data_IF_109789765355
#
_entry.id   IF_109789765355
#
_cell.length_a   1.000
_cell.length_b   1.000
_cell.length_c   1.000
_cell.angle_alpha   90.00
_cell.angle_beta   90.00
_cell.angle_gamma   90.00
#
_symmetry.space_group_name_H-M   'P 1'
#
loop_
_entity.id
_entity.type
_entity.pdbx_description
1 polymer ?
#
# COMPACT_ATOMS: atom_id res chain seq x y z
N UNK A 1 29.65 -4.33 1.68
CA UNK A 1 29.12 -4.57 0.25
C UNK A 1 28.02 -3.67 -0.02
N UNK A 2 28.12 -2.60 -0.65
CA UNK A 2 26.57 -1.75 -0.91
C UNK A 2 25.82 -2.91 -0.70
N UNK A 3 24.22 -2.45 -0.25
CA UNK A 3 23.05 -2.39 0.41
C UNK A 3 21.94 -1.98 -0.08
N UNK A 4 20.79 -2.37 -1.19
CA UNK A 4 19.92 -2.21 -0.96
C UNK A 4 19.21 -1.74 0.06
N UNK A 5 18.18 -0.56 0.26
CA UNK A 5 17.49 -0.12 1.69
C UNK A 5 16.88 -1.62 1.89
N UNK A 6 16.33 -1.96 0.74
CA UNK A 6 15.48 -3.29 1.21
C UNK A 6 16.30 -4.52 2.16
N UNK A 7 17.74 -4.63 1.67
CA UNK A 7 18.70 -5.65 2.50
C UNK A 7 19.13 -4.96 3.94
N UNK A 8 18.80 -3.65 3.39
CA UNK A 8 19.22 -3.34 5.13
C UNK A 8 18.40 -3.30 6.16
N UNK A 9 17.34 -2.92 5.58
CA UNK A 9 15.90 -3.30 6.49
C UNK A 9 15.88 -5.14 7.05
N UNK A 10 16.07 -5.42 5.78
CA UNK A 10 15.31 -7.37 5.92
C UNK A 10 17.02 -7.60 7.02
N UNK A 11 18.33 -7.31 6.59
CA UNK A 11 19.27 -8.18 8.09
C UNK A 11 18.55 -7.33 9.22
N UNK A 12 18.84 -6.06 9.34
CA UNK A 12 17.94 -5.60 10.42
C UNK A 12 16.91 -6.60 11.69
N UNK A 13 16.06 -7.09 10.58
CA UNK A 13 15.24 -7.30 11.38
C UNK A 13 14.65 -9.29 11.17
N UNK A 14 15.78 -9.57 10.27
CA UNK A 14 16.08 -11.25 10.68
C UNK A 14 16.28 -11.72 12.25
N UNK A 15 15.83 -12.01 12.51
CA UNK A 15 15.69 -12.46 13.95
C UNK A 15 16.64 -14.16 13.87
N UNK A 16 15.78 -14.55 12.75
CA UNK A 16 16.68 -16.38 12.40
C UNK A 16 16.49 -16.30 10.75
N UNK A 17 17.13 -16.91 9.89
CA UNK A 17 17.14 -16.91 8.59
C UNK A 17 15.39 -17.59 8.55
N UNK A 18 15.17 -16.17 7.05
CA UNK A 18 13.59 -16.17 7.12
C UNK A 18 12.85 -16.15 8.00
N UNK A 19 13.06 -15.46 8.93
CA UNK A 19 12.17 -15.29 10.44
C UNK A 19 12.38 -13.69 10.74
N UNK A 20 11.30 -12.66 10.55
CA UNK A 20 11.20 -11.23 10.53
C UNK A 20 10.97 -11.61 11.76
N UNK A 21 11.52 -9.90 13.00
CA UNK A 21 10.74 -9.08 13.40
C UNK A 21 9.38 -8.30 12.94
N UNK A 22 8.13 -7.95 13.27
CA UNK A 22 7.52 -6.93 12.84
C UNK A 22 7.47 -5.72 13.88
N UNK A 23 7.19 -4.74 13.27
CA UNK A 23 7.74 -3.61 14.54
C UNK A 23 6.20 -2.78 14.73
N UNK A 24 5.45 -2.78 13.27
CA UNK A 24 4.26 -2.70 13.05
C UNK A 24 3.16 -3.62 12.78
N UNK A 25 1.97 -3.88 13.48
CA UNK A 25 0.78 -4.82 12.93
C UNK A 25 -0.37 -3.93 13.00
N UNK A 26 -1.11 -3.86 11.96
CA UNK A 26 -2.43 -3.15 11.89
C UNK A 26 -3.08 -3.75 11.74
N UNK A 27 -4.29 -3.57 12.24
CA UNK A 27 -5.90 -4.70 12.19
C UNK A 27 -6.91 -4.29 11.98
N UNK A 28 -7.49 -4.56 11.35
CA UNK A 28 -8.91 -4.23 11.20
C UNK A 28 -10.15 -5.13 10.97
N UNK A 29 -11.29 -5.11 11.11
CA UNK A 29 -12.29 -5.40 11.43
C UNK A 29 -12.78 -6.58 10.11
N UNK A 30 -11.62 -7.09 9.26
CA UNK A 30 -12.63 -7.78 8.30
C UNK A 30 -11.54 -9.09 8.41
N UNK A 31 -10.11 -9.05 8.89
CA UNK A 31 -9.03 -10.34 8.68
C UNK A 31 -8.85 -10.71 10.39
N UNK A 32 -8.88 -9.22 11.13
CA UNK A 32 -8.12 -10.00 12.40
C UNK A 32 -9.18 -10.60 13.05
N UNK A 33 -11.00 -10.50 13.53
CA UNK A 33 -11.55 -11.62 14.18
C UNK A 33 -11.56 -12.99 14.41
N UNK A 34 -10.63 -13.42 13.59
CA UNK A 34 -10.42 -15.07 13.30
C UNK A 34 -9.06 -15.20 14.16
N UNK A 35 -8.22 -14.11 14.13
CA UNK A 35 -6.86 -14.47 14.64
C UNK A 35 -6.87 -14.04 16.42
N UNK A 36 -7.97 -12.90 16.40
CA UNK A 36 -7.74 -12.77 18.07
C UNK A 36 -8.88 -14.20 18.76
N UNK A 37 -9.76 -14.95 17.77
CA UNK A 37 -10.27 -15.83 18.61
C UNK A 37 -9.07 -16.96 18.29
N UNK A 38 -8.42 -17.05 17.82
CA UNK A 38 -7.16 -18.34 17.82
C UNK A 38 -6.64 -18.29 18.74
N UNK A 39 -6.22 -16.79 19.65
CA UNK A 39 -5.31 -16.48 21.11
C UNK A 39 -6.18 -17.21 21.64
N UNK A 40 -7.68 -16.65 22.26
CA UNK A 40 -8.55 -17.16 22.97
C UNK A 40 -8.77 -18.75 23.02
N UNK A 41 -8.89 -19.43 21.84
CA UNK A 41 -9.18 -20.54 22.20
C UNK A 41 -7.73 -21.38 22.71
N UNK A 42 -6.68 -21.25 22.09
CA UNK A 42 -5.21 -21.54 22.36
C UNK A 42 -5.21 -21.14 24.10
N UNK A 43 -5.71 -20.19 24.41
CA UNK A 43 -5.11 -19.68 25.85
C UNK A 43 -4.20 -18.71 25.87
N UNK A 44 -3.51 -18.34 24.60
CA UNK A 44 -2.82 -17.42 24.13
C UNK A 44 -2.93 -15.67 24.63
N UNK A 45 -2.00 -15.05 25.01
CA UNK A 45 -2.20 -13.74 24.78
C UNK A 45 -1.75 -12.88 23.42
N UNK A 46 -2.17 -11.18 23.12
CA UNK A 46 -1.12 -10.95 22.41
C UNK A 46 0.38 -10.39 22.79
N UNK A 47 0.92 -10.52 21.57
CA UNK A 47 2.47 -10.79 22.37
C UNK A 47 2.73 -9.35 22.49
N UNK A 48 2.70 -8.27 21.68
CA UNK A 48 2.88 -6.93 21.78
C UNK A 48 1.65 -5.75 21.11
N UNK A 49 0.86 -5.74 22.19
CA UNK A 49 -0.34 -4.97 22.41
C UNK A 49 0.07 -3.48 21.67
N UNK A 50 1.07 -3.05 22.23
CA UNK A 50 1.53 -2.23 22.08
C UNK A 50 2.40 -1.12 20.90
N UNK A 51 2.08 -2.76 20.21
CA UNK A 51 2.82 -2.81 18.72
C UNK A 51 1.61 -2.91 17.35
N UNK A 52 0.47 -3.51 18.07
CA UNK A 52 -0.55 -3.73 17.06
C UNK A 52 -1.40 -2.51 17.70
N UNK A 53 -2.21 -1.90 16.52
CA UNK A 53 -3.25 -0.85 16.77
C UNK A 53 -4.45 -1.29 15.60
N UNK A 54 -5.40 -1.23 15.72
CA UNK A 54 -7.07 -1.24 15.06
C UNK A 54 -7.46 -0.10 14.58
N UNK A 55 -8.44 0.12 13.34
CA UNK A 55 -9.05 0.53 13.05
C UNK A 55 -10.49 -0.48 12.23
N UNK A 56 -11.65 0.79 12.17
CA UNK A 56 -12.72 0.01 11.57
C UNK A 56 -12.96 1.18 10.07
N UNK A 57 -12.71 0.65 9.02
CA UNK A 57 -12.62 1.21 7.75
C UNK A 57 -13.26 0.13 6.44
N UNK A 58 -13.04 -0.87 6.49
CA UNK A 58 -14.22 -1.85 5.70
C UNK A 58 -16.05 -1.76 5.34
N UNK A 59 -16.17 -2.04 6.82
CA UNK A 59 -17.71 -1.97 6.95
C UNK A 59 -18.22 -0.41 7.96
N UNK A 60 -17.77 0.26 7.45
CA UNK A 60 -17.98 1.59 7.97
C UNK A 60 -18.95 2.45 7.04
N UNK A 61 -20.42 2.91 7.25
CA UNK A 61 -21.41 2.95 6.47
C UNK A 61 -21.02 4.70 6.17
N UNK A 62 -21.38 5.09 4.69
CA UNK A 62 -21.21 5.87 4.18
C UNK A 62 -22.38 7.50 4.17
N UNK A 63 -23.21 7.22 5.58
CA UNK A 63 -24.19 7.90 6.05
C UNK A 63 -24.05 8.54 7.32
N UNK A 64 -22.69 8.71 7.40
CA UNK A 64 -22.19 9.57 8.84
C UNK A 64 -22.63 8.80 9.85
N UNK A 65 -22.87 7.37 10.27
CA UNK A 65 -23.18 6.64 11.68
C UNK A 65 -22.56 7.35 12.66
N UNK A 66 -22.55 7.14 13.70
CA UNK A 66 -21.17 7.63 14.80
C UNK A 66 -20.90 6.84 15.69
N UNK A 67 -21.20 5.56 15.57
CA UNK A 67 -21.35 4.09 16.31
C UNK A 67 -21.50 3.20 15.97
N UNK A 68 -20.76 2.15 15.73
CA UNK A 68 -20.92 0.95 15.31
C UNK A 68 -22.28 0.33 15.95
N UNK A 69 -22.93 0.21 17.23
CA UNK A 69 -24.17 -0.42 17.22
C UNK A 69 -25.16 0.50 16.71
N UNK A 70 -24.94 1.59 15.85
CA UNK A 70 -26.05 2.50 15.12
C UNK A 70 -25.94 2.00 13.75
N UNK A 71 -24.57 1.22 13.40
CA UNK A 71 -24.83 0.44 11.78
C UNK A 71 -26.29 -0.35 11.68
N UNK A 72 -26.95 -0.33 10.61
CA UNK A 72 -28.17 -0.37 10.21
C UNK A 72 -27.55 -1.82 9.80
N UNK A 73 -26.81 -2.35 8.78
CA UNK A 73 -26.45 -3.68 8.38
C UNK A 73 -25.98 -4.64 9.28
N UNK A 74 -26.92 -5.25 9.60
CA UNK A 74 -26.39 -6.30 11.05
C UNK A 74 -24.72 -7.51 10.67
N UNK A 75 -24.39 -7.68 9.70
CA UNK A 75 -23.34 -7.80 9.23
C UNK A 75 -22.00 -6.81 9.47
N UNK A 76 -22.04 -5.57 8.59
CA UNK A 76 -21.23 -4.96 8.88
C UNK A 76 -21.17 -4.52 10.55
N UNK A 77 -22.42 -4.14 11.61
CA UNK A 77 -22.53 -3.96 12.70
C UNK A 77 -21.84 -5.21 13.58
N UNK A 78 -21.91 -6.26 13.07
CA UNK A 78 -21.08 -7.29 14.15
C UNK A 78 -19.88 -7.35 14.29
N UNK A 79 -19.23 -6.99 12.46
CA UNK A 79 -18.01 -7.07 12.19
C UNK A 79 -16.99 -5.81 13.35
N UNK A 80 -17.71 -4.61 13.16
CA UNK A 80 -16.99 -3.63 14.03
C UNK A 80 -17.26 -3.87 15.38
N UNK A 81 -18.49 -4.14 15.90
CA UNK A 81 -18.10 -4.44 17.35
C UNK A 81 -17.45 -5.46 17.79
N UNK A 82 -17.04 -6.66 17.16
CA UNK A 82 -16.33 -7.43 17.51
C UNK A 82 -14.90 -7.25 17.05
N UNK A 83 -14.58 -5.90 16.34
CA UNK A 83 -13.11 -5.44 16.55
C UNK A 83 -13.06 -4.64 18.05
N UNK A 84 -13.90 -3.69 18.60
CA UNK A 84 -13.93 -3.14 19.36
C UNK A 84 -13.69 -4.15 20.60
N UNK A 85 -14.77 -5.48 20.84
CA UNK A 85 -14.67 -5.82 21.87
C UNK A 85 -13.08 -6.82 21.84
N UNK A 86 -12.57 -6.81 20.64
CA UNK A 86 -11.34 -7.81 20.80
C UNK A 86 -10.52 -6.70 21.17
N UNK A 87 -10.20 -5.71 20.52
CA UNK A 87 -9.08 -4.32 21.38
C UNK A 87 -9.16 -4.08 22.75
N UNK A 88 -10.55 -4.30 23.11
CA UNK A 88 -10.80 -3.85 24.70
C UNK A 88 -9.87 -5.03 25.43
N UNK A 89 -10.53 -6.53 25.10
CA UNK A 89 -10.47 -7.87 25.54
C UNK A 89 -9.02 -7.71 25.35
N UNK A 90 -7.80 -7.60 24.45
CA UNK A 90 -6.44 -7.62 24.01
C UNK A 90 -5.38 -6.51 25.00
N UNK A 91 -6.24 -4.94 24.96
CA UNK A 91 -5.72 -4.13 25.38
C UNK A 91 -4.75 -3.20 23.76
N UNK A 92 -5.85 -3.42 22.84
CA UNK A 92 -4.99 -3.06 21.62
C UNK A 92 -5.89 -1.39 21.64
N UNK A 93 -4.99 -0.28 21.09
CA UNK A 93 -5.62 0.65 20.52
C UNK A 93 -6.28 0.67 19.38
N UNK A 94 -7.84 1.23 19.60
CA UNK A 94 -8.53 1.19 18.66
C UNK A 94 -9.24 2.66 17.93
N UNK A 95 -9.20 2.89 16.47
CA UNK A 95 -9.53 4.01 15.54
C UNK A 95 -11.23 3.75 15.49
N UNK A 96 -11.83 3.61 16.02
CA UNK A 96 -13.72 2.72 15.62
C UNK A 96 -14.40 4.26 15.15
N UNK A 97 -15.69 3.97 14.88
CA UNK A 97 -16.66 5.02 14.72
C UNK A 97 -16.75 5.97 15.76
N UNK A 98 -16.91 7.43 15.87
CA UNK A 98 -16.80 8.18 16.42
C UNK A 98 -15.28 8.76 17.11
N UNK A 99 -14.08 7.82 16.85
CA UNK A 99 -12.61 8.77 17.03
C UNK A 99 -12.82 9.62 16.11
N UNK A 100 -11.75 11.08 16.42
CA UNK A 100 -11.52 11.96 15.86
C UNK A 100 -10.26 11.37 15.15
N UNK A 101 -9.97 10.48 15.26
CA UNK A 101 -8.74 9.66 14.15
C UNK A 101 -9.74 8.57 13.67
N UNK A 102 -11.14 8.60 13.58
CA UNK A 102 -11.64 7.39 12.45
C UNK A 102 -10.36 7.43 11.02
N UNK A 103 -10.19 6.64 10.45
CA UNK A 103 -10.04 6.68 9.12
C UNK A 103 -9.29 4.94 8.37
N UNK A 104 -9.14 5.42 7.00
CA UNK A 104 -8.36 4.11 6.24
C UNK A 104 -7.21 3.52 7.17
N UNK A 105 -7.12 2.46 7.43
CA UNK A 105 -6.00 1.88 8.38
C UNK A 105 -4.28 1.96 7.00
N UNK A 106 -4.32 2.40 5.88
CA UNK A 106 -3.20 2.96 5.42
C UNK A 106 -3.12 4.19 5.58
N UNK A 107 -4.00 5.41 5.73
CA UNK A 107 -3.95 6.25 6.00
C UNK A 107 -4.04 6.94 7.67
N UNK A 108 -4.15 6.28 8.38
CA UNK A 108 -4.43 6.53 9.84
C UNK A 108 -2.70 6.21 10.56
N UNK A 109 -2.04 4.95 10.04
CA UNK A 109 -0.51 4.89 10.69
C UNK A 109 0.62 6.42 10.40
N UNK A 110 0.44 6.17 8.79
CA UNK A 110 1.11 8.04 8.32
C UNK A 110 0.66 8.89 9.37
N UNK A 111 -0.57 9.29 9.73
CA UNK A 111 -1.13 10.32 9.65
C UNK A 111 -0.78 10.80 11.55
N UNK A 112 -0.89 9.37 12.20
CA UNK A 112 -0.70 9.38 13.40
C UNK A 112 1.19 9.19 13.89
N UNK A 113 2.14 8.81 12.56
CA UNK A 113 3.46 8.85 12.92
C UNK A 113 3.98 7.67 13.59
N UNK A 114 3.36 6.41 13.07
CA UNK A 114 3.42 5.24 13.39
C UNK A 114 3.55 4.47 12.79
N UNK A 115 3.77 4.63 11.23
CA UNK A 115 4.31 5.03 10.00
C UNK A 115 5.90 5.53 9.87
N UNK A 116 6.91 4.83 9.94
CA UNK A 116 8.69 4.98 10.18
C UNK A 116 9.59 4.76 9.36
N UNK A 117 10.30 4.94 9.24
CA UNK A 117 11.81 4.90 8.10
C UNK A 117 12.09 3.25 8.55
N UNK A 118 12.56 2.39 7.57
CA UNK A 118 13.43 1.63 8.43
C UNK A 118 12.44 0.57 8.85
N UNK A 119 11.36 0.25 9.16
CA UNK A 119 10.55 -0.41 9.87
C UNK A 119 9.78 -1.59 9.19
N UNK A 120 9.61 -2.78 9.81
CA UNK A 120 8.81 -3.98 9.45
C UNK A 120 7.08 -3.75 9.57
N UNK A 121 6.28 -3.75 9.16
CA UNK A 121 4.87 -3.23 8.92
C UNK A 121 4.04 -4.57 8.06
N UNK A 122 3.38 -5.01 8.74
CA UNK A 122 2.00 -5.67 8.30
C UNK A 122 0.76 -5.65 8.70
N UNK A 123 -0.16 -5.87 7.66
CA UNK A 123 -1.63 -6.15 8.13
C UNK A 123 -2.43 -7.09 7.35
N UNK A 124 -3.51 -7.68 7.91
CA UNK A 124 -4.09 -8.67 6.74
C UNK A 124 -5.13 -7.91 5.50
N UNK A 125 -4.36 -6.42 5.50
CA UNK A 125 -4.77 -6.56 3.66
C UNK A 125 -3.83 -6.06 2.84
N UNK A 126 -3.73 -6.24 1.44
CA UNK A 126 -3.12 -6.08 0.50
C UNK A 126 -2.68 -4.75 0.48
N UNK A 127 -3.10 -3.38 0.27
CA UNK A 127 -2.54 -2.21 0.08
C UNK A 127 -1.68 -1.81 1.27
N UNK A 128 -1.11 -2.66 2.38
CA UNK A 128 -0.02 -2.49 3.08
C UNK A 128 1.34 -2.05 2.70
N UNK A 129 1.28 -2.41 1.45
CA UNK A 129 2.37 -1.36 0.59
C UNK A 129 2.59 -0.06 0.74
N UNK A 130 1.60 0.88 1.12
CA UNK A 130 1.48 1.83 0.94
C UNK A 130 2.42 2.82 2.16
N UNK A 131 2.58 2.05 2.80
CA UNK A 131 3.59 2.06 4.27
C UNK A 131 5.06 2.50 3.94
N UNK A 132 5.34 1.46 2.75
CA UNK A 132 6.68 1.33 2.16
C UNK A 132 7.08 3.19 1.63
N UNK A 133 6.03 3.97 1.27
CA UNK A 133 6.18 5.15 1.12
C UNK A 133 7.33 6.33 1.89
N UNK A 134 7.45 5.50 3.11
CA UNK A 134 8.14 6.23 3.74
C UNK A 134 9.39 5.41 4.43
N UNK A 135 10.10 4.31 3.37
CA UNK A 135 11.09 3.50 3.79
C UNK A 135 11.07 2.70 4.30
N UNK A 136 9.80 1.99 4.39
CA UNK A 136 9.33 1.01 5.39
C UNK A 136 9.05 -0.40 4.88
N UNK A 137 9.52 -1.86 5.41
CA UNK A 137 9.68 -2.76 4.79
C UNK A 137 7.84 -3.55 4.95
N UNK A 138 7.23 -3.12 4.14
CA UNK A 138 5.46 -2.66 4.63
C UNK A 138 4.97 -3.93 3.66
N UNK A 139 4.00 -4.81 3.79
CA UNK A 139 3.18 -5.86 3.10
C UNK A 139 2.13 -6.71 3.67
N UNK A 140 1.00 -6.69 2.63
CA UNK A 140 0.40 -7.27 3.24
C UNK A 140 0.04 -9.07 4.04
N UNK A 141 -0.78 -9.49 4.46
CA UNK A 141 -0.33 -10.76 5.10
C UNK A 141 -1.19 -11.36 5.17
N UNK A 142 -1.82 -12.82 5.34
CA UNK A 142 -3.21 -13.95 5.72
C UNK A 142 -3.71 -13.63 7.10
N UNK A 143 -4.89 -14.38 6.90
CA UNK A 143 -5.36 -14.22 8.23
C UNK A 143 -4.56 -15.49 9.38
N UNK A 144 -4.01 -16.34 8.64
CA UNK A 144 -3.12 -17.14 9.66
C UNK A 144 -1.52 -16.08 9.98
N UNK A 145 -1.68 -15.71 9.12
CA UNK A 145 0.14 -15.11 9.39
C UNK A 145 -0.53 -13.88 10.46
N UNK A 146 -1.45 -12.92 10.50
CA UNK A 146 -2.17 -12.41 11.65
C UNK A 146 -1.99 -13.16 12.76
N UNK A 147 -2.99 -14.39 13.45
CA UNK A 147 -2.61 -14.52 14.27
C UNK A 147 -1.15 -14.88 14.82
N UNK A 148 -0.24 -15.71 13.65
CA UNK A 148 1.09 -15.84 13.94
C UNK A 148 2.38 -14.50 14.76
N UNK A 149 1.76 -13.38 13.98
CA UNK A 149 2.53 -11.97 14.23
C UNK A 149 1.76 -12.26 15.61
N UNK A 150 0.18 -12.33 16.03
CA UNK A 150 -0.14 -11.81 17.47
C UNK A 150 0.44 -12.82 18.42
N UNK A 151 0.62 -13.60 17.67
CA UNK A 151 1.18 -15.13 18.70
C UNK A 151 2.67 -14.22 19.50
N UNK A 152 3.67 -13.97 18.16
CA UNK A 152 4.92 -14.27 18.68
C UNK A 152 5.67 -12.93 17.80
N UNK A 153 5.15 -12.13 17.60
CA UNK A 153 5.64 -10.72 16.90
C UNK A 153 6.90 -10.85 15.68
N UNK A 154 6.77 -12.15 15.15
CA UNK A 154 7.37 -12.32 13.91
C UNK A 154 6.80 -12.73 13.15
N UNK A 155 7.69 -13.06 11.86
CA UNK A 155 7.03 -13.81 10.18
C UNK A 155 7.94 -14.67 9.67
N UNK A 156 7.35 -15.90 8.96
CA UNK A 156 8.31 -16.52 8.55
C UNK A 156 8.26 -15.33 6.69
N UNK A 157 9.19 -15.10 6.32
CA UNK A 157 8.97 -14.77 4.97
C UNK A 157 10.01 -15.26 4.25
N UNK A 158 10.05 -15.98 2.48
CA UNK A 158 11.18 -15.99 2.19
C UNK A 158 11.67 -14.67 1.70
N UNK A 159 12.88 -14.35 1.38
CA UNK A 159 13.21 -13.21 0.92
C UNK A 159 13.65 -13.14 -0.18
N UNK A 160 12.76 -12.06 -0.89
CA UNK A 160 12.10 -11.58 -2.30
C UNK A 160 13.31 -11.24 -2.62
N UNK A 161 13.53 -11.07 -4.21
CA UNK A 161 14.26 -10.46 -5.24
C UNK A 161 13.56 -8.96 -4.75
N UNK A 162 15.09 -8.11 -5.47
CA UNK A 162 14.93 -6.73 -5.81
C UNK A 162 14.80 -6.30 -7.09
N UNK A 163 13.75 -5.35 -6.97
CA UNK A 163 13.41 -4.47 -8.12
C UNK A 163 13.52 -2.91 -7.82
N UNK A 164 14.26 -2.74 -8.93
CA UNK A 164 14.74 -0.82 -8.93
C UNK A 164 13.84 -0.41 -10.30
N UNK A 165 12.88 0.72 -10.20
CA UNK A 165 11.86 0.93 -10.86
C UNK A 165 12.38 2.40 -11.01
N UNK A 166 13.58 3.14 -12.20
CA UNK A 166 13.82 4.55 -12.31
C UNK A 166 12.39 5.60 -13.02
N UNK A 167 11.97 6.56 -12.31
CA UNK A 167 11.78 7.18 -12.72
C UNK A 167 12.77 8.71 -13.43
N UNK A 168 12.60 9.00 -14.52
CA UNK A 168 13.71 9.83 -15.51
C UNK A 168 12.60 11.23 -15.70
N UNK A 169 12.97 12.47 -15.80
CA UNK A 169 12.34 13.57 -16.22
C UNK A 169 11.17 14.05 -15.04
N UNK A 170 10.67 15.17 -15.66
CA UNK A 170 9.43 16.01 -14.82
C UNK A 170 8.12 15.73 -15.32
N UNK A 171 7.15 15.71 -14.20
CA UNK A 171 5.85 14.99 -14.58
C UNK A 171 5.76 16.59 -15.76
N UNK A 172 5.04 16.21 -16.46
CA UNK A 172 3.68 17.18 -17.30
C UNK A 172 2.73 18.21 -16.68
N UNK A 173 1.83 18.39 -17.39
CA UNK A 173 1.18 19.31 -16.68
C UNK A 173 -0.23 18.38 -16.74
N UNK A 174 -1.15 18.71 -15.77
CA UNK A 174 -2.27 17.45 -15.31
C UNK A 174 -1.67 16.11 -14.75
N UNK A 175 -0.64 15.50 -14.97
CA UNK A 175 0.19 14.78 -14.34
C UNK A 175 0.36 14.40 -12.87
N UNK A 176 -0.23 13.34 -12.41
CA UNK A 176 0.04 13.11 -10.89
C UNK A 176 1.25 11.67 -10.99
N UNK A 177 1.46 11.48 -9.49
CA UNK A 177 1.75 9.91 -9.37
C UNK A 177 0.79 8.77 -9.09
N UNK A 178 -0.15 9.27 -9.60
CA UNK A 178 -1.35 8.17 -9.88
C UNK A 178 -0.78 7.63 -11.69
N UNK A 179 -1.00 8.60 -12.49
CA UNK A 179 -0.18 8.18 -14.13
C UNK A 179 1.23 7.38 -13.91
N UNK A 180 2.12 8.27 -13.16
CA UNK A 180 3.30 7.22 -13.29
C UNK A 180 2.63 5.75 -12.23
N UNK A 181 2.18 5.32 -11.44
CA UNK A 181 2.35 3.91 -11.21
C UNK A 181 1.04 3.19 -12.49
N UNK A 182 0.41 4.06 -12.99
CA UNK A 182 -0.49 3.44 -13.68
C UNK A 182 0.00 2.94 -14.81
N UNK A 183 0.95 3.87 -15.88
CA UNK A 183 1.98 4.14 -16.71
C UNK A 183 2.79 2.22 -17.02
N UNK A 184 3.52 2.22 -15.08
CA UNK A 184 4.23 1.37 -15.03
C UNK A 184 3.63 0.43 -14.97
N UNK A 185 2.05 -0.43 -13.98
CA UNK A 185 1.53 -1.21 -14.45
C UNK A 185 0.98 -2.00 -15.73
N UNK A 186 0.70 -0.94 -16.09
CA UNK A 186 0.13 -0.82 -17.80
C UNK A 186 1.96 -1.14 -18.82
N UNK A 187 2.65 -1.09 -18.51
CA UNK A 187 4.24 -1.19 -19.26
C UNK A 187 4.35 -2.29 -18.68
N UNK A 188 4.07 -3.32 -17.36
CA UNK A 188 4.86 -4.03 -17.08
C UNK A 188 3.79 -5.46 -16.86
N UNK A 189 2.36 -4.80 -16.63
CA UNK A 189 1.05 -6.13 -17.03
C UNK A 189 1.37 -6.28 -14.96
N UNK A 190 0.08 -7.28 -14.86
CA UNK A 190 -0.15 -7.25 -13.46
C UNK A 190 0.72 -7.93 -12.63
N UNK A 191 1.46 -8.78 -13.17
CA UNK A 191 2.07 -9.97 -12.87
C UNK A 191 4.04 -9.26 -12.60
N UNK A 192 4.00 -8.32 -13.20
CA UNK A 192 5.46 -8.15 -13.75
C UNK A 192 6.70 -7.69 -12.74
N UNK A 193 6.10 -7.20 -11.07
CA UNK A 193 6.66 -6.81 -10.29
C UNK A 193 6.12 -8.42 -9.04
N UNK A 194 6.00 -9.39 -9.38
CA UNK A 194 5.60 -11.18 -9.22
C UNK A 194 7.00 -11.49 -8.31
N UNK A 195 6.86 -11.60 -6.95
CA UNK A 195 8.13 -11.79 -6.23
C UNK A 195 9.40 -10.94 -6.10
N UNK A 196 9.24 -9.67 -6.38
CA UNK A 196 9.59 -8.59 -5.86
C UNK A 196 9.50 -7.46 -4.93
N UNK A 197 10.32 -7.59 -4.01
CA UNK A 197 10.64 -6.23 -3.11
C UNK A 197 10.77 -4.80 -4.25
N UNK A 198 9.46 -3.89 -4.62
CA UNK A 198 10.02 -3.11 -5.75
C UNK A 198 10.83 -1.55 -4.72
N UNK A 199 11.59 -0.98 -5.36
CA UNK A 199 12.34 0.19 -5.07
C UNK A 199 12.00 1.16 -5.96
N UNK A 200 11.20 2.44 -5.88
CA UNK A 200 11.15 3.30 -6.77
C UNK A 200 11.96 4.50 -6.77
N UNK A 201 12.33 4.63 -7.27
CA UNK A 201 13.56 6.12 -7.19
C UNK A 201 13.75 7.26 -8.39
N UNK A 202 14.49 7.92 -8.49
CA UNK A 202 15.05 8.72 -9.86
C UNK A 202 14.15 10.26 -9.54
N UNK A 203 14.37 11.16 -10.09
CA UNK A 203 14.48 13.06 -10.20
C UNK A 203 12.77 12.56 -9.60
N UNK A 204 11.69 12.15 -10.72
CA UNK A 204 10.48 12.04 -10.95
C UNK A 204 9.89 11.95 -9.38
N UNK A 205 10.63 10.91 -8.84
CA UNK A 205 9.75 10.65 -7.26
C UNK A 205 10.61 11.26 -6.22
N UNK A 206 11.29 11.97 -6.39
CA UNK A 206 12.25 12.77 -4.92
C UNK A 206 11.58 13.77 -4.75
N UNK A 207 11.13 14.53 -6.71
CA UNK A 207 10.08 15.74 -6.46
C UNK A 207 8.79 15.36 -5.79
N UNK A 208 8.20 14.22 -5.47
CA UNK A 208 7.03 13.56 -5.03
C UNK A 208 6.77 14.58 -3.70
N UNK A 209 5.80 14.65 -3.07
CA UNK A 209 4.92 14.94 -1.55
C UNK A 209 5.05 13.67 -1.33
N UNK A 210 5.07 13.75 0.38
CA UNK A 210 4.66 12.24 0.88
C UNK A 210 3.12 11.34 0.58
N UNK A 211 2.59 11.95 0.05
CA UNK A 211 0.83 11.62 -0.21
C UNK A 211 0.68 11.19 -1.46
N UNK A 212 1.39 11.76 -2.61
CA UNK A 212 2.47 11.10 -3.78
C UNK A 212 2.62 9.62 -4.12
N UNK A 213 3.68 9.80 -2.95
CA UNK A 213 4.75 8.74 -2.77
C UNK A 213 4.09 7.38 -2.24
N UNK A 214 2.77 7.99 -1.42
CA UNK A 214 1.83 6.61 -0.65
C UNK A 214 1.09 6.48 -2.00
N UNK A 215 0.72 6.94 -2.68
CA UNK A 215 -0.36 6.46 -3.57
C UNK A 215 0.41 5.62 -5.11
N UNK A 216 1.86 5.84 -5.02
CA UNK A 216 2.56 4.96 -6.01
C UNK A 216 3.19 3.10 -4.92
N UNK A 217 3.17 3.31 -3.99
CA UNK A 217 3.74 2.26 -2.73
C UNK A 217 2.60 1.30 -2.84
N UNK A 218 1.70 2.46 -2.76
CA UNK A 218 -0.39 1.32 -2.06
C UNK A 218 -0.38 0.82 -3.67
N UNK A 219 0.19 1.19 -5.35
CA UNK A 219 -0.46 0.28 -6.17
C UNK A 219 0.53 -0.88 -6.36
N UNK A 220 1.49 -1.11 -5.45
CA UNK A 220 2.56 -1.63 -6.14
C UNK A 220 2.19 -3.40 -6.20
N UNK A 221 0.98 -3.32 -5.24
CA UNK A 221 0.29 -4.69 -5.03
C UNK A 221 -0.85 -5.10 -6.96
N UNK A 222 -0.95 -4.13 -7.33
CA UNK A 222 -1.78 -4.38 -8.29
C UNK A 222 -0.79 -4.78 -9.34
N UNK A 223 0.52 -4.38 -9.40
CA UNK A 223 1.60 -4.70 -10.15
C UNK A 223 1.80 -6.19 -9.90
N UNK A 224 1.67 -6.82 -8.53
CA UNK A 224 2.17 -8.52 -8.16
C UNK A 224 3.23 -7.89 -7.30
N UNK A 225 3.40 -6.75 -6.71
CA UNK A 225 4.74 -6.28 -6.28
C UNK A 225 4.22 -7.09 -4.82
N UNK A 226 5.65 -7.42 -3.76
CA UNK A 226 5.53 -8.01 -2.55
C UNK A 226 5.35 -6.75 -1.40
N UNK A 227 5.75 -5.65 -1.66
CA UNK A 227 6.34 -4.56 -1.01
C UNK A 227 6.54 -3.30 -2.10
N UNK A 228 6.14 -1.96 -1.81
CA UNK A 228 7.14 -0.81 -2.66
C UNK A 228 7.14 -0.05 -1.68
N UNK A 229 8.70 0.52 -1.96
CA UNK A 229 9.72 1.78 -0.92
C UNK A 229 10.27 2.39 -1.72
N UNK A 230 10.16 3.40 -1.06
CA UNK A 230 10.94 4.83 -1.93
C UNK A 230 11.56 5.31 -0.44
N UNK A 231 12.88 5.71 -0.87
CA UNK A 231 14.13 6.19 0.29
C UNK A 231 13.34 7.45 0.52
N UNK A 232 14.16 7.23 2.57
CA UNK A 232 13.69 8.78 3.26
C UNK A 232 14.63 9.77 2.80
N UNK A 233 13.60 10.66 3.09
CA UNK A 233 14.67 12.00 2.90
C UNK A 233 13.97 13.02 3.54
N UNK A 234 14.19 14.48 3.26
CA UNK A 234 13.75 15.60 3.79
C UNK A 234 12.03 15.47 3.67
N UNK A 235 11.31 15.20 2.80
CA UNK A 235 10.47 15.18 2.33
C UNK A 235 9.63 14.18 3.59
N UNK A 236 9.88 13.20 3.47
CA UNK A 236 9.74 12.32 4.81
C UNK A 236 10.13 12.55 6.06
N UNK A 237 11.04 13.43 6.45
CA UNK A 237 11.23 13.76 7.93
C UNK A 237 10.51 15.13 8.34
N UNK A 238 10.02 16.14 7.14
CA UNK A 238 9.24 16.65 7.83
C UNK A 238 7.57 16.73 7.55
N UNK A 239 7.33 15.81 6.77
CA UNK A 239 5.85 15.02 7.06
C UNK A 239 5.40 14.65 8.53
N UNK A 240 7.26 13.74 8.76
CA UNK A 240 6.53 13.13 9.99
C UNK A 240 7.02 13.66 11.23
N UNK A 241 7.63 15.12 11.27
CA UNK A 241 7.60 16.05 12.68
C UNK A 241 6.41 16.61 12.74
N UNK A 242 6.38 15.97 14.62
CA UNK A 242 5.49 16.86 15.29
C UNK A 242 4.32 16.35 15.51
N UNK A 243 4.36 14.46 14.77
CA UNK A 243 2.98 13.65 14.60
C UNK A 243 3.28 12.97 16.45
N UNK A 244 2.19 12.54 16.77
CA UNK A 244 2.01 11.90 17.88
C UNK A 244 2.58 11.00 18.51
N UNK A 245 3.01 9.62 16.97
CA UNK A 245 3.56 8.51 17.17
C UNK A 245 4.98 8.62 16.91
N UNK A 246 5.66 9.62 16.47
CA UNK A 246 6.96 9.46 16.34
C UNK A 246 7.85 9.71 17.69
N UNK A 247 9.34 8.93 17.72
CA UNK A 247 10.42 8.66 18.56
C UNK A 247 10.55 10.50 19.28
N UNK A 248 10.65 9.97 20.79
CA UNK A 248 10.55 11.46 21.52
C UNK A 248 11.92 12.06 21.58
N UNK A 249 13.12 11.83 20.89
CA UNK A 249 14.14 11.78 19.98
C UNK A 249 14.09 11.89 18.46
N UNK A 250 13.48 12.86 17.78
CA UNK A 250 13.16 12.78 16.94
C UNK A 250 14.46 12.74 16.02
N UNK A 251 15.16 14.14 16.20
CA UNK A 251 16.50 13.97 15.51
C UNK A 251 17.51 12.72 15.67
N UNK A 252 17.96 12.02 16.74
CA UNK A 252 18.60 10.88 16.62
C UNK A 252 17.71 10.16 15.49
N UNK A 253 16.19 10.15 15.73
CA UNK A 253 15.57 9.38 14.59
C UNK A 253 16.16 8.99 12.99
N UNK A 254 15.63 11.11 13.28
CA UNK A 254 16.13 11.07 11.29
C UNK A 254 18.25 10.92 11.37
N UNK A 255 18.47 11.37 12.21
CA UNK A 255 20.19 10.69 11.95
C UNK A 255 20.36 8.95 11.66
N UNK A 256 19.37 8.10 12.44
CA UNK A 256 19.18 6.94 11.97
C UNK A 256 18.86 6.59 10.38
N UNK A 257 17.58 7.11 10.02
CA UNK A 257 16.59 7.35 9.01
C UNK A 257 17.80 7.54 7.54
N UNK A 258 18.16 8.83 7.52
CA UNK A 258 19.73 8.94 6.71
C UNK A 258 20.30 7.83 6.19
N UNK A 259 20.65 6.32 6.58
CA UNK A 259 21.32 6.03 6.62
C UNK A 259 20.38 4.28 5.68
N UNK A 260 19.27 4.89 5.82
CA UNK A 260 18.44 3.46 4.95
C UNK A 260 18.34 3.81 3.13
N UNK A 261 18.97 4.67 3.31
CA UNK A 261 18.52 5.07 1.64
C UNK A 261 19.89 4.08 0.80
N UNK A 262 19.44 3.03 -0.14
CA UNK A 262 19.93 2.30 -1.16
C UNK A 262 21.98 3.26 -1.02
N UNK A 263 22.67 2.01 -0.88
CA UNK A 263 24.32 2.20 -0.90
C UNK A 263 24.67 2.62 -2.57
N UNK A 264 25.47 3.65 -2.86
CA UNK A 264 26.17 3.21 -3.98
C UNK A 264 26.59 2.58 -4.62
N UNK A 265 25.94 2.32 -5.77
CA UNK A 265 27.01 0.37 -6.34
C UNK A 265 26.08 -0.27 -5.87
N UNK A 266 25.22 -0.18 -4.99
CA UNK A 266 24.66 -1.33 -4.91
C UNK A 266 23.85 -1.66 -6.11
N UNK A 267 23.36 -3.29 -6.52
CA UNK A 267 22.55 -4.03 -7.80
C UNK A 267 21.68 -4.19 -7.35
N UNK A 268 20.62 -4.26 -8.10
CA UNK A 268 19.06 -4.59 -8.04
C UNK A 268 19.38 -6.27 -9.31
N UNK A 269 18.29 -6.91 -8.68
CA UNK A 269 17.64 -8.17 -9.51
C UNK A 269 17.97 -7.93 -10.46
N UNK A 270 16.46 -6.78 -10.89
CA UNK A 270 15.94 -6.24 -11.72
C UNK A 270 16.01 -4.82 -12.07
N UNK A 271 16.05 -3.79 -13.05
CA UNK A 271 16.09 -2.21 -13.01
C UNK A 271 15.21 -2.17 -14.35
N UNK A 272 14.27 -1.26 -14.05
CA UNK A 272 13.08 -0.57 -14.98
C UNK A 272 13.41 0.46 -15.18
N UNK A 273 13.76 1.24 -16.61
CA UNK A 273 13.38 2.52 -16.44
C UNK A 273 12.11 3.24 -17.25
N UNK A 274 11.49 4.20 -16.74
CA UNK A 274 10.66 4.96 -17.50
C UNK A 274 11.05 6.54 -17.48
N UNK A 275 10.20 7.02 -18.71
CA UNK A 275 10.43 8.82 -18.79
C UNK A 275 9.20 9.21 -18.31
N UNK A 276 9.36 9.90 -17.32
CA UNK A 276 8.47 10.35 -16.75
C UNK A 276 7.67 11.68 -17.65
N UNK A 277 8.40 12.24 -18.52
CA UNK A 277 7.81 13.07 -19.29
C UNK A 277 7.08 12.86 -20.67
N UNK A 278 7.60 11.43 -20.76
CA UNK A 278 6.72 11.41 -22.06
C UNK A 278 4.97 10.32 -21.39
N UNK A 279 4.89 10.67 -20.07
CA UNK A 279 3.39 10.36 -19.34
C UNK A 279 2.55 11.44 -19.42
N UNK A 280 1.55 11.00 -19.82
CA UNK A 280 -0.19 11.50 -19.69
C UNK A 280 -0.95 11.35 -18.99
N UNK A 281 -1.86 12.36 -18.60
CA UNK A 281 -2.85 11.79 -17.62
C UNK A 281 -3.49 9.91 -18.25
N UNK A 282 -3.58 9.21 -16.73
CA UNK A 282 -4.05 7.85 -17.58
C UNK A 282 -5.12 7.13 -16.79
N UNK A 283 -5.77 6.11 -17.98
CA UNK A 283 -6.85 5.44 -17.42
C UNK A 283 -6.56 4.31 -17.56
N UNK A 284 -7.58 3.68 -16.60
CA UNK A 284 -7.85 2.17 -16.97
C UNK A 284 -9.49 1.58 -17.49
N UNK A 285 -8.97 1.42 -18.48
CA UNK A 285 -10.47 1.55 -19.43
C UNK A 285 -11.04 -0.11 -19.41
N UNK A 286 -10.37 -0.95 -18.71
CA UNK A 286 -11.06 -2.47 -18.48
C UNK A 286 -11.48 -3.06 -17.22
N UNK A 287 -11.22 -4.25 -16.91
CA UNK A 287 -11.80 -5.35 -15.76
C UNK A 287 -10.47 -5.53 -14.82
N UNK A 288 -9.14 -4.83 -15.34
CA UNK A 288 -7.54 -5.16 -14.83
C UNK A 288 -7.45 -4.15 -14.23
N UNK A 289 -6.57 -3.23 -13.40
CA UNK A 289 -4.97 -2.43 -13.40
C UNK A 289 -4.19 -2.26 -14.42
N UNK A 290 -3.97 -3.28 -15.26
CA UNK A 290 -3.46 -3.74 -16.40
C UNK A 290 -3.61 -3.07 -17.62
N UNK A 291 -5.25 -2.91 -17.79
CA UNK A 291 -5.62 -1.97 -19.15
C UNK A 291 -5.60 -0.76 -18.96
N UNK A 292 -4.69 -0.35 -19.20
CA UNK A 292 -4.35 1.11 -19.16
C UNK A 292 -3.67 1.65 -20.04
N UNK A 293 -4.17 3.04 -20.91
CA UNK A 293 -4.02 3.73 -21.72
C UNK A 293 -3.99 5.08 -21.33
N UNK A 294 -3.56 6.33 -21.79
CA UNK A 294 -3.28 7.55 -22.27
C UNK A 294 -5.35 8.01 -21.99
N UNK A 295 -5.11 8.95 -21.36
CA UNK A 295 -7.10 9.59 -21.63
C UNK A 295 -6.89 10.06 -22.93
N UNK A 296 -6.01 10.53 -23.81
CA UNK A 296 -6.07 11.07 -25.19
C UNK A 296 -5.87 10.13 -25.96
N UNK A 297 -5.60 8.74 -25.43
CA UNK A 297 -5.95 7.58 -26.98
C UNK A 297 -7.40 7.06 -26.95
N UNK A 298 -7.65 6.04 -27.75
CA UNK A 298 -8.45 5.39 -28.13
C UNK A 298 -8.76 4.08 -27.04
N UNK A 299 -9.96 3.73 -27.29
CA UNK A 299 -10.23 2.02 -26.85
C UNK A 299 -9.63 1.34 -27.65
N UNK A 300 -8.99 0.42 -26.96
CA UNK A 300 -7.98 -0.92 -27.54
C UNK A 300 -8.93 -1.64 -28.31
N UNK A 301 -8.53 -2.12 -29.76
CA UNK A 301 -8.99 -2.65 -30.23
C UNK A 301 -8.67 -4.27 -30.19
N UNK A 302 -9.43 -5.00 -29.62
CA UNK A 302 -8.92 -6.43 -29.44
C UNK A 302 -8.29 -7.22 -30.70
N UNK A 303 -8.86 -6.59 -32.05
CA UNK A 303 -8.29 -7.30 -33.75
C UNK A 303 -6.80 -7.03 -33.69
N UNK A 304 -6.18 -5.82 -33.12
CA UNK A 304 -4.69 -5.39 -33.16
C UNK A 304 -4.01 -6.16 -32.30
N UNK A 305 -4.84 -6.70 -31.46
CA UNK A 305 -3.74 -7.65 -30.31
C UNK A 305 -3.13 -8.55 -31.03
N UNK A 306 -1.77 -8.97 -30.19
CA UNK A 306 -1.02 -10.21 -30.98
C UNK A 306 -1.30 -11.56 -30.28
N UNK A 307 -1.73 -11.26 -28.81
CA UNK A 307 -2.18 -12.31 -28.20
C UNK A 307 -3.18 -12.93 -28.31
N UNK A 308 -3.87 -14.61 -28.38
CA UNK A 308 -5.53 -14.57 -28.03
C UNK A 308 -5.43 -14.60 -26.82
N UNK A 309 -4.88 -14.83 -25.88
CA UNK A 309 -5.29 -14.13 -24.45
C UNK A 309 -5.58 -12.89 -24.41
N UNK A 310 -4.89 -12.28 -24.60
CA UNK A 310 -5.38 -10.78 -24.49
C UNK A 310 -6.30 -10.14 -25.13
N UNK A 311 -6.47 -10.95 -26.49
CA UNK A 311 -7.73 -10.17 -27.66
C UNK A 311 -9.14 -10.89 -26.53
N UNK A 312 -8.76 -12.31 -26.10
CA UNK A 312 -10.12 -13.04 -25.34
C UNK A 312 -10.35 -11.69 -23.69
N UNK A 313 -9.31 -11.52 -23.30
CA UNK A 313 -9.57 -10.68 -22.29
C UNK A 313 -9.70 -8.97 -22.42
N UNK A 314 -9.28 -8.66 -23.47
CA UNK A 314 -9.92 -7.60 -24.01
C UNK A 314 -11.57 -7.37 -24.77
N UNK A 315 -12.08 -8.11 -25.26
CA UNK A 315 -13.40 -8.68 -25.81
C UNK A 315 -14.31 -8.29 -24.12
N UNK A 316 -13.80 -9.63 -23.20
CA UNK A 316 -14.37 -9.94 -22.26
C UNK A 316 -14.66 -8.09 -21.57
N UNK A 317 -13.40 -7.78 -21.03
CA UNK A 317 -13.38 -5.99 -20.43
C UNK A 317 -14.62 -5.29 -21.63
N UNK A 318 -14.41 -5.02 -22.54
CA UNK A 318 -15.16 -4.36 -24.10
C UNK A 318 -16.65 -4.57 -23.44
N UNK A 319 -17.20 -5.68 -23.43
CA UNK A 319 -18.41 -6.16 -23.23
C UNK A 319 -18.83 -5.82 -21.45
N UNK A 320 -18.00 -6.19 -20.71
CA UNK A 320 -18.32 -5.68 -19.30
C UNK A 320 -18.58 -4.18 -19.08
N UNK A 321 -17.68 -3.73 -19.85
CA UNK A 321 -17.71 -1.92 -19.54
C UNK A 321 -18.25 -1.38 -20.46
N UNK A 322 -19.33 -2.30 -20.91
CA UNK A 322 -19.91 -1.89 -22.03
C UNK A 322 -19.25 -0.37 -23.54
N UNK A 323 -17.65 -1.04 -23.48
CA UNK A 323 -17.15 0.40 -24.91
C UNK A 323 -17.11 -0.49 -25.43
N UNK A 324 -16.94 0.44 -27.01
CA UNK A 324 -16.93 0.20 -28.15
C UNK A 324 -15.06 0.53 -28.78
N UNK A 325 -14.45 -0.23 -29.39
CA UNK A 325 -12.95 -0.12 -29.78
C UNK A 325 -13.03 0.89 -30.36
N UNK A 326 -11.74 1.44 -30.60
CA UNK A 326 -11.96 2.74 -31.18
C UNK A 326 -12.51 4.04 -30.65
N UNK A 327 -12.99 4.10 -29.78
CA UNK A 327 -13.83 5.02 -29.03
C UNK A 327 -12.77 6.25 -28.38
N UNK A 328 -12.69 6.91 -28.55
CA UNK A 328 -12.03 8.19 -28.18
C UNK A 328 -12.06 8.24 -26.44
N UNK A 329 -11.33 8.01 -25.38
CA UNK A 329 -11.57 7.72 -24.51
C UNK A 329 -12.24 9.33 -23.95
N UNK A 330 -11.48 10.17 -24.45
CA UNK A 330 -12.51 11.73 -24.09
C UNK A 330 -13.75 11.50 -24.13
N UNK A 331 -14.45 10.70 -25.10
CA UNK A 331 -15.59 10.65 -25.22
C UNK A 331 -16.61 10.15 -24.48
N UNK A 332 -15.95 8.97 -23.69
CA UNK A 332 -16.54 8.20 -22.63
C UNK A 332 -17.38 9.24 -21.54
N UNK A 333 -18.32 9.54 -21.27
CA UNK A 333 -19.05 10.09 -19.56
C UNK A 333 -18.85 8.97 -18.56
N UNK A 334 -18.15 9.52 -17.49
CA UNK A 334 -18.50 8.94 -16.22
C UNK A 334 -19.85 8.98 -15.95
N UNK A 335 -20.93 8.13 -15.46
CA UNK A 335 -22.21 8.22 -14.80
C UNK A 335 -21.90 8.54 -13.16
N UNK A 336 -20.77 8.04 -12.24
CA UNK A 336 -20.74 8.85 -11.23
C UNK A 336 -18.89 8.91 -11.11
N UNK A 337 -18.76 9.32 -10.09
CA UNK A 337 -17.08 9.84 -9.76
C UNK A 337 -16.88 9.73 -8.48
N UNK A 338 -16.45 8.73 -8.33
CA UNK A 338 -15.96 8.82 -6.65
C UNK A 338 -14.23 9.51 -6.80
N UNK A 339 -14.15 10.16 -5.31
CA UNK A 339 -12.72 10.70 -5.34
C UNK A 339 -12.78 10.01 -3.57
N UNK A 340 -10.95 9.53 -3.44
CA UNK A 340 -10.88 9.17 -2.32
C UNK A 340 -10.03 7.49 -2.01
N UNK A 341 -10.25 7.17 -1.55
CA UNK A 341 -10.03 5.83 -1.33
C UNK A 341 -9.01 5.72 -0.34
N UNK A 342 -7.91 4.81 0.02
CA UNK A 342 -6.54 4.06 0.59
C UNK A 342 -5.90 4.61 0.05
N UNK A 343 -5.89 4.72 -1.41
CA UNK A 343 -4.77 5.27 -2.30
C UNK A 343 -4.61 6.86 -2.74
N UNK A 344 -5.99 7.69 -2.45
CA UNK A 344 -5.82 8.98 -2.98
C UNK A 344 -6.41 9.90 -1.81
N UNK A 345 -7.14 9.46 -0.57
CA UNK A 345 -7.85 10.60 0.04
C UNK A 345 -6.91 11.00 1.31
N UNK A 346 -5.99 12.44 0.15
CA UNK A 346 -5.29 13.01 0.79
C UNK A 346 -5.39 14.40 0.59
N UNK A 347 -4.65 15.68 1.30
CA UNK A 347 -5.59 16.96 1.10
C UNK A 347 -4.58 17.24 -0.08
N UNK A 348 -3.05 17.02 -0.58
CA UNK A 348 -2.28 17.08 -1.58
C UNK A 348 -3.20 17.54 -3.36
#
# INVERSE_FOLDING_TARGET
MPKTMFEKIWEAHEVRENLLYIDLHLVHEVTSPQAFEGLRMTGRKLRRPDKTVATADHNVPTDGTPAAAMIKDALSRKQVETLEKNAADFGVPVYSLGSETQGIVHVIGPELGLTQPGMTIVCGDSHTSTHGAFGALAFGIGTSEVEHVMATQTLVQNKPKTMRINYSGTLGEGVTSKDLILATIGKLGTSGMTGYVVEYAGEAIEALTMEQRMTICNMTIEGGGKAGMIAPDETTFDYMRDKPGVPEDFDAAVERWRLLPTDDGASFDTEVDIDAGSISPMVTWGTTPGMVIQVTDSVPDPEMMDSPADKEAAERALQYMGLEAGTPMEEVRPERVFIGSCTNSRIS
#
